data_IF_756439539865
#
_entry.id   IF_756439539865
#
_cell.length_a   1.000
_cell.length_b   1.000
_cell.length_c   1.000
_cell.angle_alpha   90.00
_cell.angle_beta   90.00
_cell.angle_gamma   90.00
#
_symmetry.space_group_name_H-M   'P 1'
#
loop_
_entity.id
_entity.type
_entity.pdbx_description
1 polymer ?
#
# COMPACT_ATOMS: atom_id res chain seq x y z
N UNK A 1 -15.49 6.58 19.02
CA UNK A 1 -15.24 6.35 20.59
C UNK A 1 -16.75 7.44 20.99
N UNK A 2 -16.75 6.40 22.53
CA UNK A 2 -17.95 7.34 23.44
C UNK A 2 -18.38 8.65 22.91
N UNK A 3 -17.15 9.38 22.93
CA UNK A 3 -17.10 11.05 22.65
C UNK A 3 -17.35 11.36 20.79
N UNK A 4 -17.59 10.13 20.32
CA UNK A 4 -18.31 10.36 18.83
C UNK A 4 -16.66 11.02 18.15
N UNK A 5 -15.56 10.64 18.91
CA UNK A 5 -14.66 10.41 17.74
C UNK A 5 -14.56 9.02 16.57
N UNK A 6 -14.06 9.72 15.44
CA UNK A 6 -14.05 8.97 14.47
C UNK A 6 -12.16 8.55 13.80
N UNK A 7 -12.17 7.40 13.87
CA UNK A 7 -10.82 7.34 12.57
C UNK A 7 -11.47 6.14 11.38
N UNK A 8 -10.54 6.41 10.92
CA UNK A 8 -10.54 5.38 9.28
C UNK A 8 -9.15 4.57 9.45
N UNK A 9 -9.42 3.40 8.39
CA UNK A 9 -8.56 2.68 8.00
C UNK A 9 -9.21 1.55 6.88
N UNK A 10 -8.06 1.09 6.21
CA UNK A 10 -8.36 0.36 4.83
C UNK A 10 -7.51 -0.37 5.23
N UNK A 11 -8.99 -1.80 4.86
CA UNK A 11 -8.04 -2.90 4.75
C UNK A 11 -7.73 -3.55 3.54
N UNK A 12 -7.44 -4.48 3.01
CA UNK A 12 -6.84 -4.89 1.59
C UNK A 12 -7.84 -4.73 0.57
N UNK A 13 -7.81 -4.55 -0.59
CA UNK A 13 -8.75 -4.62 -1.54
C UNK A 13 -8.74 -5.86 -2.40
N UNK A 14 -7.60 -6.24 -2.46
CA UNK A 14 -7.67 -7.83 -2.51
C UNK A 14 -8.66 -8.57 -1.89
N UNK A 15 -9.60 -8.96 -2.80
CA UNK A 15 -10.92 -9.70 -2.08
C UNK A 15 -11.33 -9.45 -0.52
N UNK A 16 -11.61 -7.69 -0.61
CA UNK A 16 -11.94 -7.13 0.27
C UNK A 16 -13.39 -7.56 0.88
N UNK A 17 -14.45 -8.28 0.27
CA UNK A 17 -15.86 -8.89 0.78
C UNK A 17 -15.28 -10.18 2.21
N UNK A 18 -13.90 -10.93 1.26
CA UNK A 18 -13.35 -12.06 2.74
C UNK A 18 -13.11 -11.06 3.65
N UNK A 19 -12.45 -10.33 3.21
CA UNK A 19 -11.47 -9.54 4.41
C UNK A 19 -12.35 -8.82 5.43
N UNK A 20 -12.93 -8.42 4.33
CA UNK A 20 -14.37 -7.49 5.40
C UNK A 20 -15.41 -8.58 6.25
N UNK A 21 -15.37 -9.62 5.84
CA UNK A 21 -16.20 -11.06 6.82
C UNK A 21 -15.31 -11.10 7.90
N UNK A 22 -13.83 -11.47 7.69
CA UNK A 22 -13.15 -11.68 8.68
C UNK A 22 -12.86 -10.65 9.27
N UNK A 23 -13.33 -9.22 9.66
CA UNK A 23 -13.18 -8.25 10.23
C UNK A 23 -14.24 -8.24 11.32
N UNK A 24 -15.32 -8.66 10.54
CA UNK A 24 -16.73 -8.43 11.61
C UNK A 24 -16.93 -9.84 12.26
N UNK A 25 -16.02 -11.30 12.06
CA UNK A 25 -16.35 -12.61 12.60
C UNK A 25 -14.78 -12.76 13.40
N UNK A 26 -13.80 -11.94 13.26
CA UNK A 26 -12.61 -12.19 14.03
C UNK A 26 -11.86 -11.17 14.55
N UNK A 27 -12.49 -9.71 14.45
CA UNK A 27 -11.70 -8.98 14.55
C UNK A 27 -12.54 -8.50 16.12
N UNK A 28 -13.74 -7.63 15.27
CA UNK A 28 -14.42 -6.84 15.44
C UNK A 28 -15.09 -7.77 17.34
N UNK A 29 -15.30 -8.95 17.50
CA UNK A 29 -16.31 -9.58 18.74
C UNK A 29 -14.87 -9.07 20.20
N UNK A 30 -13.90 -9.48 19.66
CA UNK A 30 -12.66 -9.23 20.48
C UNK A 30 -12.59 -7.65 20.80
N UNK A 31 -12.83 -6.96 20.07
CA UNK A 31 -12.36 -5.15 20.12
C UNK A 31 -13.54 -4.16 20.12
N UNK A 32 -15.09 -4.84 19.82
CA UNK A 32 -15.75 -4.08 20.16
C UNK A 32 -16.34 -3.83 21.81
N UNK A 33 -15.84 -2.71 22.49
CA UNK A 33 -16.42 -2.58 23.01
C UNK A 33 -15.17 -2.20 24.55
N UNK A 34 -13.71 -2.81 24.04
CA UNK A 34 -12.62 -2.25 24.46
C UNK A 34 -12.11 -1.25 24.54
N UNK A 35 -11.02 -1.51 25.43
CA UNK A 35 -10.38 0.50 25.75
C UNK A 35 -8.90 0.22 24.50
N UNK A 36 -8.77 1.58 23.86
CA UNK A 36 -8.31 1.19 22.62
C UNK A 36 -7.03 1.91 23.19
N UNK A 37 -6.52 2.42 24.38
CA UNK A 37 -5.25 3.21 24.84
C UNK A 37 -4.35 2.32 24.47
N UNK A 38 -4.23 0.82 24.81
CA UNK A 38 -3.43 -0.39 24.77
C UNK A 38 -3.47 -0.92 23.35
N UNK A 39 -3.42 -0.32 22.36
CA UNK A 39 -3.63 -0.96 21.32
C UNK A 39 -2.93 -2.22 20.96
N UNK A 40 -1.58 -2.19 21.69
CA UNK A 40 -0.71 -3.59 21.38
C UNK A 40 -1.44 -4.36 22.04
N UNK A 41 -1.89 -4.72 23.18
CA UNK A 41 -2.59 -5.56 24.00
C UNK A 41 -3.51 -5.93 23.59
N UNK A 42 -4.46 -5.20 22.78
CA UNK A 42 -5.82 -5.59 22.50
C UNK A 42 -5.44 -6.09 20.41
N UNK A 43 -4.17 -5.89 20.06
CA UNK A 43 -4.48 -6.99 18.78
C UNK A 43 -3.59 -8.31 19.03
N UNK A 44 -2.93 -8.10 20.46
CA UNK A 44 -2.37 -9.71 20.93
C UNK A 44 -3.67 -10.20 21.24
N UNK A 45 -4.56 -9.84 21.58
CA UNK A 45 -5.93 -10.62 22.73
C UNK A 45 -6.35 -11.12 21.28
N UNK A 46 -6.60 -10.45 20.15
CA UNK A 46 -6.99 -10.33 18.71
C UNK A 46 -6.31 -11.88 18.23
N UNK A 47 -5.19 -11.72 18.23
CA UNK A 47 -4.15 -13.03 17.85
C UNK A 47 -4.13 -14.23 18.82
N UNK A 48 -4.04 -14.08 19.74
CA UNK A 48 -4.36 -15.34 20.84
C UNK A 48 -5.93 -15.85 20.41
N UNK A 49 -6.83 -15.13 20.79
CA UNK A 49 -8.01 -15.75 20.73
C UNK A 49 -8.27 -16.70 19.25
N UNK A 50 -7.61 -16.40 17.75
CA UNK A 50 -7.94 -16.42 16.66
C UNK A 50 -6.78 -17.50 16.57
N UNK A 51 -5.66 -18.13 16.92
CA UNK A 51 -4.98 -18.41 17.12
C UNK A 51 -4.65 -20.06 15.99
N UNK A 52 -6.19 -20.36 16.12
CA UNK A 52 -6.33 -21.49 14.92
C UNK A 52 -6.85 -21.14 13.77
N UNK A 53 -7.02 -19.87 13.40
CA UNK A 53 -7.07 -19.33 11.99
C UNK A 53 -5.81 -18.47 11.75
N UNK A 54 -4.92 -18.14 12.20
CA UNK A 54 -4.05 -16.95 11.91
C UNK A 54 -3.66 -16.38 10.66
N UNK A 55 -4.31 -16.77 9.67
CA UNK A 55 -3.79 -16.65 8.38
C UNK A 55 -3.77 -14.87 7.55
N UNK A 56 -3.59 -15.23 6.44
CA UNK A 56 -3.13 -13.24 6.13
C UNK A 56 -4.01 -12.61 6.02
N UNK A 57 -5.41 -12.80 5.85
CA UNK A 57 -6.74 -12.38 5.80
C UNK A 57 -6.78 -11.27 7.12
N UNK A 58 -6.33 -12.20 8.30
CA UNK A 58 -6.91 -11.84 9.97
C UNK A 58 -5.64 -10.72 10.06
N UNK A 59 -4.47 -10.60 9.66
CA UNK A 59 -3.29 -10.15 9.68
C UNK A 59 -3.88 -8.38 8.98
N UNK A 60 -4.64 -8.63 7.55
CA UNK A 60 -5.21 -7.77 7.06
C UNK A 60 -5.98 -7.02 7.41
N UNK A 61 -7.31 -7.34 7.94
CA UNK A 61 -8.34 -7.22 8.72
C UNK A 61 -7.66 -5.97 10.19
N UNK A 62 -7.00 -7.17 11.08
CA UNK A 62 -6.23 -6.10 12.21
C UNK A 62 -5.53 -5.41 11.49
N UNK A 63 -4.67 -4.64 10.24
CA UNK A 63 -3.92 -3.88 9.90
C UNK A 63 -5.18 -2.26 9.51
N UNK A 64 -6.22 -2.45 9.14
CA UNK A 64 -7.25 -1.98 9.02
C UNK A 64 -8.05 -1.26 10.18
N UNK A 65 -7.91 -2.22 11.38
CA UNK A 65 -8.14 -2.07 12.57
C UNK A 65 -7.42 -0.81 13.34
N UNK A 66 -6.06 -1.43 13.34
CA UNK A 66 -4.77 -0.64 13.65
C UNK A 66 -4.85 0.95 13.01
N UNK A 67 -4.87 0.84 12.25
CA UNK A 67 -4.59 2.27 11.38
C UNK A 67 -5.79 2.95 11.86
N UNK A 68 -6.85 2.38 11.65
CA UNK A 68 -8.22 3.23 12.18
C UNK A 68 -8.24 3.78 13.63
N UNK A 69 -7.84 3.12 14.53
CA UNK A 69 -7.57 3.38 15.98
C UNK A 69 -5.99 4.38 16.22
N UNK A 70 -5.42 4.64 14.95
CA UNK A 70 -4.35 5.67 15.21
C UNK A 70 -4.66 6.81 14.90
N UNK A 71 -5.71 6.77 13.37
CA UNK A 71 -6.36 7.91 13.25
C UNK A 71 -7.26 8.90 14.06
N UNK A 72 -7.98 7.61 14.86
CA UNK A 72 -8.65 8.40 15.92
C UNK A 72 -7.52 8.96 16.50
N UNK A 73 -6.81 8.44 17.46
CA UNK A 73 -5.87 8.64 18.04
C UNK A 73 -5.45 10.19 18.14
N UNK A 74 -4.59 10.31 17.05
CA UNK A 74 -4.14 11.35 16.33
C UNK A 74 -5.40 12.67 16.16
N UNK A 75 -6.76 12.48 15.81
CA UNK A 75 -7.64 13.28 15.78
C UNK A 75 -8.18 13.92 16.79
N UNK A 76 -8.11 13.01 18.19
CA UNK A 76 -9.11 13.50 19.39
C UNK A 76 -7.67 14.01 19.96
N UNK A 77 -5.81 14.23 19.97
CA UNK A 77 -5.18 14.36 20.31
C UNK A 77 -4.69 16.26 19.63
N UNK A 78 -5.12 16.13 18.50
CA UNK A 78 -4.78 17.31 17.57
C UNK A 78 -3.59 17.20 17.02
N UNK A 79 -2.73 15.86 16.57
CA UNK A 79 -1.51 15.85 16.15
C UNK A 79 -2.03 14.71 15.11
N UNK A 80 -0.98 15.03 13.96
CA UNK A 80 -0.32 13.82 13.21
C UNK A 80 0.17 12.32 13.74
N UNK A 81 -0.21 11.10 12.88
CA UNK A 81 0.20 10.10 13.70
C UNK A 81 1.55 9.66 13.60
N UNK A 82 2.34 10.14 12.50
CA UNK A 82 3.34 10.37 12.73
C UNK A 82 4.43 11.09 14.35
N UNK A 83 4.03 12.04 15.20
CA UNK A 83 3.99 11.89 16.00
C UNK A 83 3.77 11.42 17.23
N UNK A 84 2.85 11.20 16.79
CA UNK A 84 2.10 9.82 18.23
C UNK A 84 3.08 8.70 18.14
N UNK A 85 3.93 8.15 16.76
CA UNK A 85 4.80 7.02 16.55
C UNK A 85 6.15 7.53 16.61
N UNK A 86 6.25 8.74 17.31
CA UNK A 86 7.88 9.10 18.07
C UNK A 86 8.74 9.66 16.60
N UNK A 87 7.98 10.15 15.89
CA UNK A 87 8.81 10.49 14.62
C UNK A 87 8.16 12.03 14.16
N UNK A 88 8.70 12.99 13.17
CA UNK A 88 8.57 14.26 12.94
C UNK A 88 7.78 14.15 11.27
N UNK A 89 7.05 15.19 11.22
CA UNK A 89 6.64 14.70 9.94
C UNK A 89 7.68 16.21 9.06
N UNK A 90 7.68 15.67 7.92
CA UNK A 90 8.40 15.63 6.79
C UNK A 90 8.25 15.38 5.59
N UNK A 91 8.74 15.87 4.59
CA UNK A 91 8.38 15.84 3.35
C UNK A 91 8.92 14.54 2.45
N UNK A 92 8.73 13.57 1.97
CA UNK A 92 9.02 12.00 1.83
C UNK A 92 9.08 12.28 0.17
N UNK A 93 10.15 11.92 -0.76
CA UNK A 93 10.18 11.61 -2.10
C UNK A 93 9.46 10.63 -2.48
N UNK A 94 8.06 10.87 -3.77
CA UNK A 94 7.73 9.98 -3.83
C UNK A 94 7.96 9.84 -5.03
N UNK A 95 7.50 8.12 -5.62
CA UNK A 95 8.27 8.05 -7.42
C UNK A 95 6.50 7.45 -8.03
N UNK A 96 6.25 7.86 -8.84
CA UNK A 96 4.93 7.42 -9.79
C UNK A 96 5.09 5.74 -10.48
N UNK A 97 4.12 5.02 -9.69
CA UNK A 97 4.31 3.61 -9.72
C UNK A 97 3.46 3.56 -10.87
N UNK A 98 4.31 2.75 -11.80
CA UNK A 98 3.08 2.21 -12.90
C UNK A 98 3.05 0.46 -12.79
N UNK A 99 1.42 0.19 -12.85
CA UNK A 99 0.62 -0.64 -12.49
C UNK A 99 0.73 -1.62 -13.93
N UNK A 100 0.78 -1.24 -15.40
CA UNK A 100 0.97 -1.25 -16.36
C UNK A 100 1.59 -2.31 -16.92
N UNK A 101 1.13 -3.42 -17.64
CA UNK A 101 2.26 -4.90 -18.49
C UNK A 101 1.78 -4.71 -19.42
N UNK A 102 0.34 -4.20 -19.84
CA UNK A 102 -0.11 -4.36 -21.12
C UNK A 102 -0.10 -2.78 -21.55
N UNK A 103 0.81 -2.34 -22.00
CA UNK A 103 0.58 -1.21 -22.18
C UNK A 103 2.33 -0.81 -23.39
N UNK A 104 2.39 -0.45 -24.53
CA UNK A 104 3.91 -0.54 -25.09
C UNK A 104 4.54 0.33 -24.35
N UNK A 105 5.97 0.23 -24.67
CA UNK A 105 7.22 0.73 -24.10
C UNK A 105 7.26 2.22 -24.72
N UNK A 106 6.26 2.48 -25.87
CA UNK A 106 6.16 3.89 -26.01
C UNK A 106 5.10 4.54 -25.42
N UNK A 107 3.91 4.52 -25.44
CA UNK A 107 2.78 4.82 -24.73
C UNK A 107 3.12 4.71 -23.30
N UNK A 108 3.90 3.91 -22.32
CA UNK A 108 3.94 3.87 -21.23
C UNK A 108 5.63 5.33 -21.08
N UNK A 109 6.06 5.21 -21.84
CA UNK A 109 7.56 6.52 -21.85
C UNK A 109 6.19 7.51 -21.72
N UNK A 110 5.77 7.95 -22.97
CA UNK A 110 4.79 9.23 -22.86
C UNK A 110 3.96 9.41 -21.81
N UNK A 111 3.61 8.60 -21.38
CA UNK A 111 2.46 8.93 -19.78
C UNK A 111 3.36 9.26 -18.85
N UNK A 112 4.78 8.43 -18.75
CA UNK A 112 5.38 8.66 -17.85
C UNK A 112 6.02 10.30 -17.96
N UNK A 113 6.40 10.52 -18.96
CA UNK A 113 6.67 11.87 -19.55
C UNK A 113 5.53 13.33 -19.11
N UNK A 114 4.70 12.68 -19.56
CA UNK A 114 3.25 14.14 -18.62
C UNK A 114 3.35 13.89 -17.81
N UNK A 115 3.78 12.45 -16.72
CA UNK A 115 3.77 12.93 -15.06
C UNK A 115 4.99 13.99 -14.36
N UNK A 116 6.01 13.67 -15.30
CA UNK A 116 7.06 14.61 -14.82
C UNK A 116 6.71 16.01 -15.23
N UNK A 117 6.08 16.14 -16.73
CA UNK A 117 5.81 17.68 -16.96
C UNK A 117 4.50 17.93 -16.37
N UNK A 118 4.02 17.68 -15.52
CA UNK A 118 2.23 18.02 -15.02
C UNK A 118 2.56 18.04 -13.70
N UNK A 119 3.37 17.34 -12.72
CA UNK A 119 3.42 16.82 -11.65
C UNK A 119 4.49 17.06 -10.53
N UNK A 120 5.77 17.04 -11.71
CA UNK A 120 6.66 17.57 -11.11
C UNK A 120 7.39 16.40 -10.92
N UNK A 121 7.25 14.78 -10.99
CA UNK A 121 8.17 13.16 -10.59
C UNK A 121 9.28 13.25 -10.90
N UNK A 122 9.88 13.16 -10.24
CA UNK A 122 11.41 12.68 -10.96
C UNK A 122 11.76 11.32 -10.58
N UNK A 123 10.69 10.57 -9.82
CA UNK A 123 11.63 9.08 -9.81
C UNK A 123 10.07 8.43 -10.33
N UNK A 124 9.96 7.43 -10.87
CA UNK A 124 8.98 6.39 -11.65
C UNK A 124 9.71 5.10 -11.29
N UNK A 125 8.41 4.22 -11.27
CA UNK A 125 8.97 2.55 -11.36
C UNK A 125 7.84 1.93 -12.47
N UNK A 126 8.32 1.50 -13.13
CA UNK A 126 7.85 0.20 -14.35
C UNK A 126 7.75 -1.29 -13.90
N UNK A 127 6.78 -1.83 -14.70
CA UNK A 127 7.12 -3.21 -14.74
C UNK A 127 7.90 -3.77 -15.55
N UNK A 128 8.39 -4.53 -15.55
CA UNK A 128 9.16 -5.40 -16.53
C UNK A 128 8.69 -7.33 -15.96
N UNK A 129 8.68 -7.89 -17.37
CA UNK A 129 8.63 -9.34 -17.47
C UNK A 129 7.13 -9.54 -17.30
N UNK A 130 6.39 -10.35 -17.29
CA UNK A 130 4.50 -11.33 -17.20
C UNK A 130 4.42 -10.99 -15.95
N UNK A 131 3.18 -10.49 -15.87
CA UNK A 131 2.77 -11.24 -14.02
C UNK A 131 3.18 -12.53 -13.21
N UNK A 132 3.32 -13.73 -14.23
CA UNK A 132 3.00 -14.90 -12.93
C UNK A 132 4.70 -15.03 -12.90
N UNK A 133 5.39 -14.34 -13.64
CA UNK A 133 6.70 -14.73 -13.82
C UNK A 133 7.20 -15.90 -15.16
N UNK A 134 7.62 -16.77 -14.55
CA UNK A 134 8.07 -18.16 -14.74
C UNK A 134 9.10 -17.94 -16.28
N UNK A 135 9.85 -16.91 -16.16
CA UNK A 135 11.32 -16.15 -17.55
C UNK A 135 10.14 -16.12 -18.46
N UNK A 136 8.69 -15.40 -18.73
CA UNK A 136 8.48 -14.92 -19.39
C UNK A 136 8.12 -13.28 -19.59
N UNK A 137 8.14 -13.09 -20.75
CA UNK A 137 7.49 -11.58 -21.00
C UNK A 137 5.77 -11.25 -21.23
N UNK A 138 5.47 -10.02 -21.08
CA UNK A 138 4.02 -10.06 -21.54
C UNK A 138 3.62 -10.33 -22.69
N UNK A 139 5.01 -9.85 -23.88
CA UNK A 139 5.30 -10.24 -25.50
C UNK A 139 6.49 -10.25 -25.30
N UNK A 140 7.11 -10.72 -26.11
CA UNK A 140 8.46 -11.05 -26.88
C UNK A 140 8.95 -9.79 -26.93
N UNK A 141 10.18 -9.39 -26.32
CA UNK A 141 11.27 -8.30 -26.30
C UNK A 141 10.76 -7.38 -25.45
N UNK A 142 9.27 -7.46 -25.06
CA UNK A 142 9.13 -5.83 -24.00
C UNK A 142 9.85 -5.62 -23.41
N UNK A 143 9.88 -6.21 -22.20
CA UNK A 143 11.06 -5.68 -21.18
C UNK A 143 12.26 -5.31 -21.58
N UNK A 144 12.99 -5.94 -23.15
CA UNK A 144 14.33 -5.58 -23.43
C UNK A 144 14.15 -4.30 -23.72
N UNK A 145 12.68 -3.85 -24.59
CA UNK A 145 12.46 -2.61 -24.74
C UNK A 145 11.93 -1.56 -24.19
N UNK A 146 11.44 -1.66 -23.17
CA UNK A 146 10.76 -0.52 -22.41
C UNK A 146 11.68 0.05 -21.70
N UNK A 147 12.66 -0.40 -20.87
CA UNK A 147 14.08 0.48 -19.72
C UNK A 147 14.76 1.25 -20.82
N UNK A 148 15.32 1.05 -22.14
CA UNK A 148 16.24 1.85 -22.76
C UNK A 148 15.32 2.92 -23.36
N UNK A 149 14.02 2.45 -23.66
CA UNK A 149 13.08 3.49 -24.35
C UNK A 149 12.52 4.87 -22.78
N UNK A 150 11.88 4.26 -22.35
CA UNK A 150 11.71 5.27 -20.59
C UNK A 150 13.06 6.00 -20.40
N UNK A 151 13.86 5.04 -20.22
CA UNK A 151 15.62 6.36 -19.82
C UNK A 151 15.93 7.11 -20.92
N UNK A 152 15.51 6.74 -21.96
CA UNK A 152 15.89 7.81 -23.13
C UNK A 152 14.86 8.92 -23.03
N UNK A 153 13.76 8.99 -23.29
CA UNK A 153 12.80 9.48 -22.92
C UNK A 153 12.30 11.01 -21.82
N UNK A 154 12.69 9.63 -20.67
CA UNK A 154 12.64 10.42 -19.33
C UNK A 154 14.09 11.34 -19.35
N UNK A 155 15.31 10.66 -19.90
CA UNK A 155 16.29 11.41 -20.14
C UNK A 155 16.89 11.49 -17.98
N UNK A 156 18.67 11.58 -17.54
CA UNK A 156 19.51 11.52 -16.59
C UNK A 156 18.90 12.18 -15.82
N UNK A 157 18.26 13.20 -15.76
CA UNK A 157 17.50 13.58 -14.37
C UNK A 157 16.54 13.16 -13.56
N UNK A 158 16.20 12.00 -13.71
CA UNK A 158 15.31 10.66 -12.83
C UNK A 158 15.77 9.74 -13.18
N UNK A 159 15.07 8.61 -11.50
CA UNK A 159 15.50 7.71 -11.21
C UNK A 159 14.34 7.04 -11.72
N UNK A 160 14.27 5.72 -12.78
CA UNK A 160 13.71 4.79 -12.93
C UNK A 160 14.05 3.49 -12.49
N UNK A 161 12.94 3.15 -11.34
CA UNK A 161 13.11 1.82 -10.86
C UNK A 161 12.14 0.72 -11.65
N UNK A 162 12.61 -0.24 -11.33
CA UNK A 162 12.15 -1.84 -11.88
C UNK A 162 11.62 -2.27 -11.14
N UNK A 163 10.76 -2.76 -11.18
CA UNK A 163 9.28 -3.92 -10.51
C UNK A 163 9.33 -5.28 -11.43
N UNK A 164 10.23 -6.54 -10.96
CA UNK A 164 10.27 -7.66 -11.62
C UNK A 164 9.12 -8.34 -11.15
N UNK A 165 8.54 -8.23 -9.91
CA UNK A 165 7.73 -9.09 -8.94
C UNK A 165 8.48 -10.40 -8.93
N UNK A 166 7.79 -11.80 -9.31
CA UNK A 166 8.12 -13.11 -9.28
C UNK A 166 8.71 -13.43 -10.89
N UNK A 167 9.25 -12.52 -11.64
CA UNK A 167 9.25 -13.06 -12.63
C UNK A 167 10.97 -13.53 -12.69
#
# INVERSE_FOLDING_TARGET
NEDGAQGWGQVSTYNSDITCQILHRQVAPWTLGEKTEDLDDLLDLVTEREHKFPGSYLRRAMGGFDTAIWDMKGKIDGQPVVKLLGGDPGSLRAYASSMKRDITPKDEAYRLCKLRDEFGFDAFKVRAGAEVGRNKDEWPGRTEEIIPTISRELGDRVDLLIDANSC
#
